data_IF_902069534506
#
_entry.id   IF_902069534506
#
_cell.length_a   1.000
_cell.length_b   1.000
_cell.length_c   1.000
_cell.angle_alpha   90.00
_cell.angle_beta   90.00
_cell.angle_gamma   90.00
#
_symmetry.space_group_name_H-M   'P 1'
#
loop_
_entity.id
_entity.type
_entity.pdbx_description
1 polymer ?
#
# COMPACT_ATOMS: atom_id res chain seq x y z
N UNK A 1 10.70 -4.60 0.45
CA UNK A 1 9.82 -3.03 1.02
C UNK A 1 10.22 -2.27 1.00
N UNK A 2 11.68 -1.62 2.08
CA UNK A 2 11.82 -0.72 2.30
C UNK A 2 12.65 -0.06 1.08
N UNK A 3 13.52 -0.77 0.80
CA UNK A 3 14.74 -0.22 -0.50
C UNK A 3 14.44 0.16 -1.50
N UNK A 4 13.04 -0.81 -2.01
CA UNK A 4 12.30 -0.70 -3.53
C UNK A 4 11.66 0.08 -3.53
N UNK A 5 10.78 0.28 -2.27
CA UNK A 5 9.41 1.13 -2.47
C UNK A 5 9.41 2.50 -1.54
N UNK A 6 10.02 2.17 -0.68
CA UNK A 6 9.55 3.49 0.92
C UNK A 6 10.37 4.56 0.94
N UNK A 7 11.96 4.08 0.57
CA UNK A 7 13.14 4.73 0.38
C UNK A 7 13.16 5.44 -0.84
N UNK A 8 13.09 5.10 -2.16
CA UNK A 8 13.21 5.94 -2.98
C UNK A 8 12.23 7.18 -3.35
N UNK A 9 11.19 6.53 -2.65
CA UNK A 9 10.17 7.75 -2.40
C UNK A 9 10.63 8.89 -1.48
N UNK A 10 10.96 8.34 -0.41
CA UNK A 10 11.38 9.12 0.67
C UNK A 10 12.30 10.07 0.15
N UNK A 11 13.40 9.91 -0.11
CA UNK A 11 14.16 10.75 -1.07
C UNK A 11 14.05 11.56 -2.07
N UNK A 12 13.29 10.91 -2.78
CA UNK A 12 12.18 12.01 -3.91
C UNK A 12 11.90 13.14 -2.92
N UNK A 13 10.68 12.64 -2.04
CA UNK A 13 10.13 13.67 -1.22
C UNK A 13 10.71 14.59 -0.90
N UNK A 14 12.20 14.59 0.06
CA UNK A 14 12.96 14.93 0.36
C UNK A 14 13.87 16.32 0.09
N UNK A 15 13.95 15.45 -1.52
CA UNK A 15 15.04 16.44 -2.15
C UNK A 15 14.01 17.52 -2.92
N UNK A 16 12.64 17.23 -3.22
CA UNK A 16 11.84 18.40 -3.24
C UNK A 16 11.15 19.18 -2.56
N UNK A 17 11.51 19.01 -1.25
CA UNK A 17 11.37 19.63 -0.05
C UNK A 17 10.04 19.26 0.31
N UNK A 18 9.28 18.40 0.50
CA UNK A 18 7.64 17.98 0.55
C UNK A 18 7.60 16.73 1.89
N UNK A 19 8.61 16.39 1.96
CA UNK A 19 8.95 15.62 3.36
C UNK A 19 9.92 16.02 3.80
N UNK A 20 10.13 16.23 5.21
CA UNK A 20 11.00 17.30 6.07
C UNK A 20 11.14 16.68 7.72
N UNK A 21 12.25 16.71 8.18
CA UNK A 21 12.18 17.09 9.65
C UNK A 21 11.30 15.64 10.42
N UNK A 22 10.69 16.05 11.65
CA UNK A 22 10.19 14.77 11.94
C UNK A 22 9.75 13.71 11.23
N UNK A 23 8.64 13.72 9.87
CA UNK A 23 8.64 12.82 9.12
C UNK A 23 9.82 11.86 8.50
N UNK A 24 10.59 11.96 8.49
CA UNK A 24 12.02 11.04 8.10
C UNK A 24 12.23 10.63 8.92
N UNK A 25 12.06 11.10 10.39
CA UNK A 25 12.67 10.74 11.53
C UNK A 25 12.16 9.16 11.64
N UNK A 26 10.52 9.79 11.79
CA UNK A 26 9.69 8.39 11.82
C UNK A 26 9.32 7.31 10.67
N UNK A 27 9.75 7.59 9.76
CA UNK A 27 10.25 6.30 8.97
C UNK A 27 11.40 5.96 8.93
N UNK A 28 12.81 6.31 9.22
CA UNK A 28 13.53 5.55 9.63
C UNK A 28 13.44 4.98 11.28
N UNK A 29 12.79 4.73 12.05
CA UNK A 29 11.85 4.22 13.13
C UNK A 29 11.25 2.66 12.48
N UNK A 30 10.56 3.29 11.78
CA UNK A 30 9.79 2.06 11.06
C UNK A 30 11.14 0.94 10.38
N UNK A 31 11.92 1.55 9.66
CA UNK A 31 13.03 0.57 8.99
C UNK A 31 13.30 -0.17 9.82
N UNK A 32 13.78 0.24 10.74
CA UNK A 32 14.29 -0.68 12.24
C UNK A 32 13.50 -1.51 12.48
N UNK A 33 12.03 -1.25 12.97
CA UNK A 33 10.60 -2.43 13.06
C UNK A 33 9.93 -3.30 11.93
N UNK A 34 10.83 -3.17 10.67
CA UNK A 34 9.99 -3.43 9.71
C UNK A 34 10.01 -5.11 9.65
N UNK A 35 11.47 -5.24 10.20
CA UNK A 35 11.69 -7.15 10.26
C UNK A 35 10.37 -7.68 11.16
N UNK A 36 10.03 -7.03 11.84
CA UNK A 36 8.61 -7.65 12.47
C UNK A 36 8.06 -7.32 12.91
N UNK A 37 7.54 -6.57 11.78
CA UNK A 37 5.89 -6.39 11.04
C UNK A 37 5.35 -7.38 9.87
N UNK A 38 6.42 -7.16 8.67
CA UNK A 38 6.03 -8.18 7.85
C UNK A 38 6.06 -9.37 8.03
N UNK A 39 5.17 -10.11 7.75
CA UNK A 39 4.63 -11.63 7.28
C UNK A 39 5.87 -12.17 6.56
N UNK A 40 6.17 -13.21 6.66
CA UNK A 40 6.96 -14.03 5.64
C UNK A 40 6.31 -14.83 4.38
N UNK A 41 6.06 -14.39 3.49
CA UNK A 41 5.40 -15.29 2.57
C UNK A 41 6.53 -15.22 1.33
N UNK A 42 5.90 -16.24 0.68
CA UNK A 42 6.57 -16.74 -1.25
C UNK A 42 5.96 -14.77 -1.56
N UNK A 43 6.74 -14.68 -2.72
CA UNK A 43 6.25 -13.08 -3.55
C UNK A 43 5.07 -13.72 -4.25
N UNK A 44 3.86 -13.09 -4.60
CA UNK A 44 2.91 -13.17 -5.22
C UNK A 44 2.54 -11.98 -7.01
N UNK A 45 2.14 -12.40 -7.30
CA UNK A 45 2.29 -11.72 -8.47
C UNK A 45 1.33 -10.33 -8.41
N UNK A 46 1.66 -8.90 -7.92
CA UNK A 46 0.41 -8.16 -7.83
C UNK A 46 0.13 -7.60 -8.83
N UNK A 47 -0.93 -7.02 -9.34
CA UNK A 47 -1.44 -5.83 -9.78
C UNK A 47 -0.98 -4.38 -9.61
N UNK A 48 -0.66 -3.99 -8.45
CA UNK A 48 0.55 -3.19 -8.55
C UNK A 48 -0.09 -1.72 -8.14
N UNK A 49 -1.04 -1.42 -9.05
CA UNK A 49 -2.30 -0.37 -8.78
C UNK A 49 -3.64 -0.63 -9.06
N UNK A 50 -3.91 -1.40 -7.57
CA UNK A 50 -5.42 -2.31 -7.89
C UNK A 50 -6.18 -1.08 -7.07
N UNK A 51 -6.75 -0.22 -7.75
CA UNK A 51 -8.01 0.62 -6.99
C UNK A 51 -9.14 0.50 -7.51
N UNK A 52 -10.38 1.01 -7.54
CA UNK A 52 -11.81 0.76 -7.86
C UNK A 52 -11.72 1.54 -9.60
N UNK A 53 -10.80 2.26 -10.02
CA UNK A 53 -10.56 3.00 -11.11
C UNK A 53 -10.10 1.72 -12.25
N UNK A 54 -9.12 1.01 -11.87
CA UNK A 54 -8.75 0.21 -12.95
C UNK A 54 -9.42 -1.30 -12.69
N UNK A 55 -11.13 -1.10 -12.19
CA UNK A 55 -11.87 -2.42 -12.03
C UNK A 55 -12.94 -1.87 -13.43
N UNK A 56 -12.80 -2.96 -14.19
CA UNK A 56 -13.63 -2.59 -15.39
C UNK A 56 -15.13 -3.95 -15.52
N UNK A 57 -16.35 -3.52 -15.75
CA UNK A 57 -17.01 -5.07 -16.01
C UNK A 57 -17.25 -4.52 -17.48
N UNK A 58 -17.52 -5.97 -18.10
CA UNK A 58 -17.66 -6.22 -19.33
C UNK A 58 -19.15 -6.29 -19.99
N UNK A 59 -19.17 -6.62 -21.33
CA UNK A 59 -20.63 -6.69 -21.39
C UNK A 59 -21.40 -7.51 -20.99
N UNK A 60 -20.40 -8.70 -20.14
CA UNK A 60 -21.13 -10.17 -20.11
C UNK A 60 -21.44 -9.52 -18.53
N UNK A 61 -20.89 -8.56 -17.85
CA UNK A 61 -20.99 -8.74 -16.55
C UNK A 61 -19.67 -9.45 -15.73
N UNK A 62 -18.82 -9.84 -16.52
CA UNK A 62 -17.37 -10.49 -15.88
C UNK A 62 -16.27 -9.02 -15.58
N UNK A 63 -16.02 -9.12 -14.38
CA UNK A 63 -14.71 -8.31 -13.73
C UNK A 63 -13.59 -8.44 -14.52
N UNK A 64 -13.15 -6.98 -15.29
CA UNK A 64 -11.98 -7.40 -15.89
C UNK A 64 -10.67 -5.85 -15.21
N UNK A 65 -9.63 -6.77 -14.57
CA UNK A 65 -8.73 -5.40 -14.47
C UNK A 65 -7.72 -4.90 -15.51
N UNK A 66 -7.69 -3.61 -15.56
CA UNK A 66 -6.61 -3.10 -16.73
C UNK A 66 -5.76 -1.98 -15.77
N UNK A 67 -4.75 -1.97 -16.76
CA UNK A 67 -3.38 -0.83 -16.16
C UNK A 67 -2.56 -1.49 -15.43
N UNK A 68 -2.28 -2.58 -14.97
CA UNK A 68 -1.30 -2.86 -14.35
C UNK A 68 0.01 -2.36 -13.71
N UNK A 69 0.43 -2.07 -13.08
CA UNK A 69 2.05 -1.59 -12.72
C UNK A 69 2.52 -3.35 -12.47
N UNK A 70 2.47 -4.57 -13.13
CA UNK A 70 2.91 -5.65 -12.12
C UNK A 70 4.39 -5.79 -11.73
N UNK A 71 4.12 -6.27 -10.49
CA UNK A 71 5.65 -6.94 -10.02
C UNK A 71 5.47 -7.82 -8.96
N UNK A 72 6.35 -8.68 -8.58
CA UNK A 72 6.64 -9.80 -7.51
C UNK A 72 6.51 -8.61 -6.01
N UNK A 73 5.22 -9.39 -5.48
CA UNK A 73 5.42 -8.40 -3.82
C UNK A 73 4.39 -9.14 -3.01
N UNK A 74 4.48 -8.75 -1.94
CA UNK A 74 3.53 -9.34 -0.63
C UNK A 74 2.28 -9.11 -1.08
N UNK A 75 1.13 -10.08 -1.18
CA UNK A 75 -0.27 -10.04 -1.54
C UNK A 75 -0.95 -8.71 -0.88
N UNK A 76 -0.84 -8.37 0.30
CA UNK A 76 -1.18 -7.78 1.48
C UNK A 76 -1.22 -6.12 0.31
N UNK A 77 -0.26 -6.18 -0.47
CA UNK A 77 -0.20 -4.53 -0.79
C UNK A 77 -1.30 -4.50 -2.04
N UNK A 78 -1.71 -5.00 -2.74
CA UNK A 78 -2.89 -4.94 -3.65
C UNK A 78 -4.10 -4.93 -2.61
N UNK A 79 -4.08 -5.87 -1.76
CA UNK A 79 -5.49 -5.15 -1.09
C UNK A 79 -5.43 -4.10 0.31
N UNK A 80 -4.14 -3.62 1.07
CA UNK A 80 -4.47 -2.16 1.42
C UNK A 80 -4.44 -1.50 0.30
N UNK A 81 -4.48 -1.62 -1.21
CA UNK A 81 -4.48 -0.30 -1.76
C UNK A 81 -5.67 -0.11 -2.49
N UNK A 82 -6.32 -1.36 -2.67
CA UNK A 82 -8.09 -1.66 -2.91
C UNK A 82 -8.56 -1.09 -1.57
N UNK A 83 -8.49 -0.96 -0.40
CA UNK A 83 -8.84 -0.63 0.94
C UNK A 83 -8.81 1.34 0.59
N UNK A 84 -7.09 1.73 0.32
CA UNK A 84 -7.02 3.11 0.51
C UNK A 84 -8.35 3.93 -0.40
N UNK A 85 -8.14 3.93 -1.54
CA UNK A 85 -8.86 4.15 -2.88
C UNK A 85 -10.02 3.65 -3.16
N UNK A 86 -10.25 2.58 -2.14
CA UNK A 86 -12.15 1.96 -2.51
C UNK A 86 -12.12 1.43 -3.59
N UNK A 87 -13.73 1.65 -4.07
CA UNK A 87 -14.12 0.63 -5.10
C UNK A 87 -14.63 -0.72 -5.04
N UNK A 88 -14.23 -1.43 -4.02
CA UNK A 88 -14.20 -2.90 -3.37
C UNK A 88 -15.71 -2.89 -2.45
N UNK A 89 -16.10 -3.63 -2.67
CA UNK A 89 -17.58 -4.04 -1.15
C UNK A 89 -16.95 -5.06 -0.23
N UNK A 90 -16.95 -5.22 0.88
CA UNK A 90 -16.40 -5.84 1.68
C UNK A 90 -16.50 -7.63 1.26
N UNK A 91 -17.43 -7.95 0.23
CA UNK A 91 -17.46 -9.38 0.17
C UNK A 91 -16.32 -9.74 -0.83
N UNK A 92 -15.86 -8.47 -1.64
CA UNK A 92 -14.23 -9.33 -2.39
C UNK A 92 -13.33 -9.37 -1.56
N UNK A 93 -13.06 -8.82 0.06
CA UNK A 93 -12.13 -9.05 0.40
C UNK A 93 -12.52 -10.38 1.27
N UNK A 94 -13.84 -11.03 1.98
CA UNK A 94 -14.33 -11.94 2.32
C UNK A 94 -13.77 -12.97 1.78
N UNK A 95 -14.52 -13.16 0.18
CA UNK A 95 -14.19 -13.89 -0.39
C UNK A 95 -12.74 -14.36 -1.10
N UNK A 96 -11.64 -13.25 -0.76
CA UNK A 96 -10.36 -12.94 -0.79
C UNK A 96 -10.05 -14.03 0.25
N UNK A 97 -10.30 -13.89 1.30
CA UNK A 97 -10.29 -14.53 2.67
C UNK A 97 -10.73 -16.42 2.80
N UNK A 98 -11.71 -16.28 2.06
CA UNK A 98 -12.32 -17.89 1.78
C UNK A 98 -11.26 -18.13 0.49
N UNK A 99 -10.88 -17.90 0.33
CA UNK A 99 -10.43 -18.53 -1.02
C UNK A 99 -8.68 -19.33 -0.45
N UNK A 100 -7.67 -17.70 0.24
CA UNK A 100 -6.71 -17.65 0.43
C UNK A 100 -6.20 -16.77 1.67
N UNK A 101 -6.72 -17.65 3.03
CA UNK A 101 -6.28 -16.76 4.34
C UNK A 101 -5.68 -16.21 4.86
N UNK A 102 -5.42 -14.63 5.27
CA UNK A 102 -4.25 -14.05 5.28
C UNK A 102 -3.72 -14.41 6.80
N UNK A 103 -2.67 -14.40 6.71
CA UNK A 103 -1.69 -14.53 7.88
C UNK A 103 -2.37 -13.58 9.52
N UNK A 104 -2.38 -13.51 10.06
CA UNK A 104 -2.56 -13.19 11.61
C UNK A 104 -2.15 -12.01 11.54
N UNK A 105 -2.23 -10.64 11.66
CA UNK A 105 -1.92 -9.17 11.84
C UNK A 105 -1.95 -8.68 10.48
N UNK A 106 -2.87 -9.39 9.35
CA UNK A 106 -2.82 -8.52 8.39
C UNK A 106 -3.63 -7.59 7.98
N UNK A 107 -4.79 -6.99 9.57
CA UNK A 107 -5.22 -5.84 9.61
C UNK A 107 -4.28 -5.23 9.90
N UNK A 108 -3.93 -5.20 10.93
CA UNK A 108 -2.69 -4.13 11.64
C UNK A 108 -1.41 -3.79 10.45
N UNK A 109 -1.31 -4.51 9.77
CA UNK A 109 -0.33 -4.05 8.13
C UNK A 109 -0.90 -3.65 6.76
N UNK A 110 -2.57 -3.40 7.28
CA UNK A 110 -2.70 -2.29 5.98
C UNK A 110 -2.07 -0.99 5.92
N UNK A 111 -1.81 -0.11 7.00
CA UNK A 111 -1.25 0.67 7.11
C UNK A 111 0.39 0.95 6.84
N UNK A 112 0.60 0.00 7.23
CA UNK A 112 2.03 -0.14 6.09
C UNK A 112 2.69 -0.17 4.71
N UNK A 113 1.80 -1.20 4.66
CA UNK A 113 1.39 -1.05 2.62
C UNK A 113 0.78 0.06 2.41
N UNK A 114 0.10 0.54 2.81
CA UNK A 114 -0.68 2.34 2.22
C UNK A 114 0.49 3.27 2.39
N UNK A 115 1.56 3.09 3.14
CA UNK A 115 2.67 3.95 2.89
C UNK A 115 3.50 4.26 2.07
N UNK A 116 3.02 3.14 0.84
CA UNK A 116 4.25 3.56 -0.49
C UNK A 116 3.05 4.07 -1.92
N UNK A 117 1.59 3.89 -1.71
CA UNK A 117 0.95 4.75 -2.88
C UNK A 117 0.89 6.26 -2.52
N UNK A 118 0.33 6.09 -0.87
CA UNK A 118 0.48 7.58 -0.40
C UNK A 118 1.75 8.18 -1.29
N UNK A 119 2.85 8.03 -0.58
CA UNK A 119 4.10 8.41 -1.10
C UNK A 119 4.33 8.74 -2.46
N UNK A 120 4.03 7.78 -3.27
CA UNK A 120 3.56 8.14 -4.79
C UNK A 120 2.87 9.23 -4.58
N UNK A 121 1.40 9.86 -3.86
CA UNK A 121 0.53 10.55 -4.42
C UNK A 121 1.31 11.93 -3.98
N UNK A 122 2.07 11.91 -2.76
CA UNK A 122 2.80 13.06 -2.03
C UNK A 122 3.71 13.83 -2.92
N UNK A 123 4.89 12.88 -4.22
CA UNK A 123 5.37 13.17 -5.08
C UNK A 123 4.81 13.74 -6.11
N UNK A 124 3.45 13.15 -6.81
CA UNK A 124 2.99 13.33 -7.78
C UNK A 124 1.64 14.75 -7.94
N UNK A 125 1.20 15.05 -6.60
CA UNK A 125 0.63 15.64 -6.59
C UNK A 125 0.57 16.51 -4.97
N UNK A 126 1.93 16.31 -4.52
CA UNK A 126 1.95 17.50 -3.57
C UNK A 126 1.49 16.99 -2.18
N UNK A 127 1.82 18.27 -1.22
CA UNK A 127 1.55 17.56 0.18
C UNK A 127 0.15 17.51 0.47
N UNK A 128 -0.49 17.36 -0.31
CA UNK A 128 -2.28 17.08 0.33
C UNK A 128 -2.36 15.83 0.94
N UNK A 129 -1.52 15.19 0.52
CA UNK A 129 -1.42 13.58 1.07
C UNK A 129 -0.38 13.33 2.20
N UNK A 130 0.44 14.15 2.58
CA UNK A 130 0.89 14.42 3.79
C UNK A 130 0.17 13.82 4.92
N UNK A 131 -0.78 14.75 5.37
CA UNK A 131 -1.66 13.83 6.08
C UNK A 131 -2.18 12.41 6.44
N UNK A 132 -2.14 11.89 4.99
CA UNK A 132 -2.81 10.66 4.99
C UNK A 132 -1.63 9.81 4.72
N UNK A 133 -0.22 10.04 4.81
CA UNK A 133 1.32 9.48 5.56
C UNK A 133 1.18 9.56 6.71
N UNK A 134 0.87 10.51 7.74
CA UNK A 134 1.12 10.63 8.91
C UNK A 134 0.04 9.74 9.55
N UNK A 135 -1.17 9.91 9.53
CA UNK A 135 -2.44 8.72 9.82
C UNK A 135 -1.97 7.01 9.56
N UNK A 136 -1.58 6.95 8.39
CA UNK A 136 -1.33 5.43 8.49
C UNK A 136 0.30 5.05 8.62
N UNK A 137 1.22 6.33 8.81
CA UNK A 137 2.61 6.04 9.58
C UNK A 137 2.26 5.71 11.30
N UNK A 138 1.01 6.69 11.48
CA UNK A 138 0.53 6.08 13.07
C UNK A 138 0.22 4.98 13.46
N UNK A 139 -0.51 3.97 12.06
CA UNK A 139 -1.02 3.10 12.50
C UNK A 139 -0.07 1.97 12.31
N UNK A 140 1.14 2.03 11.59
CA UNK A 140 1.79 0.92 12.00
C UNK A 140 2.65 0.65 13.34
N UNK A 141 2.53 -0.20 13.67
CA UNK A 141 3.05 -0.97 15.06
C UNK A 141 2.22 -0.63 16.46
N UNK A 142 1.16 -0.46 16.18
CA UNK A 142 0.21 -0.03 17.19
C UNK A 142 -0.93 -0.94 18.08
#
# INVERSE_FOLDING_TARGET
YWSRRLEPQLRLGADRGLIRGSLLRRFSNLEGALGGLVATEAPSRLHGDLWGGNLHVDESGAPCLIDPAAYGGHREIDLAMMRLFGGFGARVFDAYHEVYPLPPGAEERVSLYQLYPLLVHVNLFGGSYLSSVERALGGCGS
#
